data_IF_119987660408
#
_entry.id   IF_119987660408
#
_cell.length_a   1.000
_cell.length_b   1.000
_cell.length_c   1.000
_cell.angle_alpha   90.00
_cell.angle_beta   90.00
_cell.angle_gamma   90.00
#
_symmetry.space_group_name_H-M   'P 1'
#
loop_
_entity.id
_entity.type
_entity.pdbx_description
1 polymer ?
#
# COMPACT_ATOMS: atom_id res chain seq x y z
N UNK A 1 8.45 -4.90 -19.53
CA UNK A 1 7.13 -5.52 -18.42
C UNK A 1 6.94 -3.95 -17.52
N UNK A 2 5.40 -3.82 -17.87
CA UNK A 2 4.83 -2.74 -16.96
C UNK A 2 5.16 -3.48 -15.72
N UNK A 3 4.98 -2.60 -14.64
CA UNK A 3 5.08 -2.42 -13.28
C UNK A 3 4.05 -3.08 -13.07
N UNK A 4 2.74 -2.38 -13.30
CA UNK A 4 1.49 -2.93 -12.86
C UNK A 4 0.61 -4.28 -13.32
N UNK A 5 1.32 -4.23 -14.94
CA UNK A 5 1.15 -5.47 -15.32
C UNK A 5 1.27 -6.82 -14.93
N UNK A 6 2.77 -6.85 -14.19
CA UNK A 6 3.51 -7.90 -13.65
C UNK A 6 2.59 -7.92 -11.69
N UNK A 7 2.02 -6.82 -11.58
CA UNK A 7 2.03 -7.06 -10.04
C UNK A 7 0.91 -7.52 -10.01
N UNK A 8 0.13 -6.92 -10.65
CA UNK A 8 -1.93 -7.50 -11.31
C UNK A 8 -1.64 -9.23 -10.72
N UNK A 9 -0.79 -9.84 -11.81
CA UNK A 9 -0.67 -10.92 -12.17
C UNK A 9 -0.31 -11.87 -10.28
N UNK A 10 -0.03 -11.14 -9.83
CA UNK A 10 0.63 -11.79 -8.37
C UNK A 10 -0.48 -12.14 -7.29
N UNK A 11 -0.32 -12.91 -6.65
CA UNK A 11 -1.51 -13.62 -5.64
C UNK A 11 -0.93 -12.13 -4.45
N UNK A 12 -2.42 -12.62 -4.01
CA UNK A 12 -2.79 -11.92 -2.35
C UNK A 12 -2.64 -13.43 -1.32
N UNK A 13 -1.69 -12.72 0.31
CA UNK A 13 -1.39 -13.87 0.99
C UNK A 13 -0.56 -14.33 1.41
N UNK A 14 -0.53 -15.08 2.60
CA UNK A 14 0.81 -15.41 3.17
C UNK A 14 0.98 -16.98 3.13
N UNK A 15 2.95 -16.80 2.61
CA UNK A 15 3.10 -18.09 2.59
C UNK A 15 3.21 -19.29 3.44
N UNK A 16 2.20 -20.08 2.73
CA UNK A 16 2.37 -21.28 3.77
C UNK A 16 2.81 -22.68 2.94
N UNK A 17 3.36 -23.34 3.38
CA UNK A 17 3.93 -24.63 3.24
C UNK A 17 4.34 -24.55 1.61
N UNK A 18 4.46 -23.42 0.90
CA UNK A 18 4.84 -23.00 -0.46
C UNK A 18 3.93 -22.85 -1.11
N UNK A 19 2.81 -22.61 -0.41
CA UNK A 19 1.71 -21.73 -1.25
C UNK A 19 1.38 -20.30 -0.93
N UNK A 20 0.73 -19.26 -1.67
CA UNK A 20 0.19 -18.17 -0.88
C UNK A 20 -1.27 -18.40 -0.40
N UNK A 21 -1.79 -18.54 0.76
CA UNK A 21 -2.75 -18.41 1.23
C UNK A 21 -3.58 -16.92 1.90
N UNK A 22 -4.30 -17.03 1.50
CA UNK A 22 -5.24 -16.14 2.00
C UNK A 22 -5.93 -16.25 3.55
N UNK A 23 -5.05 -15.12 4.70
CA UNK A 23 -5.71 -15.83 6.05
C UNK A 23 -6.28 -14.46 6.53
N UNK A 24 -6.88 -14.77 7.99
CA UNK A 24 -7.67 -13.70 8.87
C UNK A 24 -7.14 -13.72 9.89
N UNK A 25 -7.46 -12.25 10.52
CA UNK A 25 -7.28 -12.34 11.91
C UNK A 25 -6.43 -12.85 13.12
N UNK A 26 -6.44 -13.72 14.13
CA UNK A 26 -5.31 -14.83 14.41
C UNK A 26 -4.12 -15.09 13.67
N UNK A 27 -4.78 -16.49 12.81
CA UNK A 27 -4.34 -17.08 11.94
C UNK A 27 -3.03 -16.04 11.48
N UNK A 28 -3.33 -15.30 10.60
CA UNK A 28 -2.58 -13.85 9.73
C UNK A 28 -1.42 -13.63 10.43
N UNK A 29 -1.69 -13.33 12.17
CA UNK A 29 -1.29 -12.64 12.76
C UNK A 29 -0.03 -13.45 13.12
N UNK A 30 -0.36 -14.79 13.43
CA UNK A 30 0.49 -15.80 13.77
C UNK A 30 1.35 -16.16 12.22
N UNK A 31 0.75 -16.23 11.20
CA UNK A 31 1.69 -16.76 10.21
C UNK A 31 2.69 -15.81 9.60
N UNK A 32 2.08 -14.72 9.46
CA UNK A 32 2.42 -13.97 8.43
C UNK A 32 4.05 -13.38 8.85
N UNK A 33 4.89 -13.12 7.90
CA UNK A 33 6.52 -12.25 8.10
C UNK A 33 6.88 -11.28 7.04
N UNK A 34 6.93 -10.06 7.10
CA UNK A 34 7.77 -9.01 6.38
C UNK A 34 8.21 -10.15 5.10
N UNK A 35 8.64 -9.76 4.26
CA UNK A 35 8.85 -10.83 2.96
C UNK A 35 10.20 -10.21 2.44
N UNK A 36 11.13 -10.99 2.40
CA UNK A 36 11.89 -9.98 1.15
C UNK A 36 11.89 -9.84 -0.03
N UNK A 37 12.52 -9.09 -0.73
CA UNK A 37 11.85 -9.11 -2.52
C UNK A 37 12.14 -10.34 -3.26
N UNK A 38 13.53 -10.89 -2.96
CA UNK A 38 13.54 -12.30 -3.36
C UNK A 38 12.22 -13.49 -3.32
N UNK A 39 11.63 -13.38 -1.59
CA UNK A 39 10.83 -14.38 -1.06
C UNK A 39 9.45 -13.78 -2.28
N UNK A 40 8.98 -12.62 -1.82
CA UNK A 40 8.02 -11.85 -2.94
C UNK A 40 7.84 -12.21 -4.00
N UNK A 41 8.91 -12.32 -5.17
CA UNK A 41 9.35 -12.86 -6.11
C UNK A 41 9.19 -14.37 -6.61
N UNK A 42 9.44 -14.94 -5.35
CA UNK A 42 9.53 -16.13 -5.48
C UNK A 42 8.20 -16.85 -5.40
N UNK A 43 6.95 -16.51 -4.46
CA UNK A 43 6.09 -16.66 -3.82
C UNK A 43 5.17 -15.88 -4.94
N UNK A 44 5.31 -15.02 -6.10
CA UNK A 44 4.73 -14.44 -6.84
C UNK A 44 3.08 -13.77 -5.76
N UNK A 45 3.94 -12.85 -5.12
CA UNK A 45 2.61 -12.27 -4.24
C UNK A 45 2.75 -12.46 -2.92
N UNK A 46 2.30 -11.20 -1.81
CA UNK A 46 1.88 -11.62 -0.40
C UNK A 46 0.71 -10.16 -0.23
N UNK A 47 1.04 -9.70 0.98
CA UNK A 47 0.14 -8.77 1.58
C UNK A 47 0.55 -7.18 1.00
N UNK A 48 -0.16 -6.30 1.41
CA UNK A 48 -0.16 -4.79 0.72
C UNK A 48 0.93 -4.13 1.27
N UNK A 49 2.08 -4.40 2.61
CA UNK A 49 2.95 -4.62 3.12
C UNK A 49 4.27 -4.72 2.17
N UNK A 50 4.07 -6.04 1.80
CA UNK A 50 5.22 -6.81 0.77
C UNK A 50 4.87 -6.17 -0.69
N UNK A 51 3.92 -5.64 -1.05
CA UNK A 51 3.70 -4.74 -2.71
C UNK A 51 4.19 -3.80 -2.38
N UNK A 52 3.95 -2.73 -1.40
CA UNK A 52 4.74 -1.81 -0.94
C UNK A 52 6.49 -1.61 -1.12
N UNK A 53 6.66 -2.88 -0.63
CA UNK A 53 8.02 -3.02 -0.08
C UNK A 53 8.33 -3.26 -1.98
N UNK A 54 7.99 -4.22 -2.67
CA UNK A 54 8.78 -4.48 -3.83
C UNK A 54 8.29 -3.33 -4.63
N UNK A 55 7.28 -2.28 -4.63
CA UNK A 55 7.23 -0.93 -5.28
C UNK A 55 8.14 -0.17 -5.47
N UNK A 56 8.23 0.21 -3.74
CA UNK A 56 9.51 0.97 -3.31
C UNK A 56 11.16 0.60 -3.99
N UNK A 57 11.15 -0.64 -4.05
CA UNK A 57 12.58 -1.19 -4.19
C UNK A 57 12.74 -1.12 -5.61
N UNK A 58 11.49 -1.26 -6.10
CA UNK A 58 11.43 -1.76 -7.91
C UNK A 58 12.04 0.57 -8.66
N UNK A 59 11.02 1.12 -7.73
CA UNK A 59 11.10 2.39 -8.22
C UNK A 59 12.45 2.94 -7.77
N UNK A 60 13.29 3.05 -6.35
CA UNK A 60 14.64 3.23 -6.36
C UNK A 60 15.68 3.04 -7.27
N UNK A 61 15.14 1.59 -7.65
CA UNK A 61 16.19 0.91 -8.76
C UNK A 61 16.33 1.55 -10.08
N UNK A 62 14.99 2.40 -10.49
CA UNK A 62 14.99 3.27 -11.66
C UNK A 62 15.34 4.19 -11.24
N UNK A 63 15.58 5.07 -10.43
CA UNK A 63 16.21 5.89 -9.84
C UNK A 63 14.73 7.23 -9.87
N UNK A 64 13.92 6.96 -9.54
CA UNK A 64 12.45 7.05 -9.56
C UNK A 64 12.14 7.88 -8.32
N UNK A 65 12.28 8.92 -7.65
CA UNK A 65 11.86 9.28 -5.99
C UNK A 65 10.13 8.70 -5.92
N UNK A 66 9.99 8.15 -4.66
CA UNK A 66 9.20 7.46 -3.96
C UNK A 66 9.34 7.50 -2.59
N UNK A 67 7.68 7.14 -1.82
CA UNK A 67 7.81 7.18 -0.01
C UNK A 67 6.81 6.09 -0.09
N UNK A 68 6.72 5.28 0.83
CA UNK A 68 6.25 4.31 1.69
C UNK A 68 5.02 4.99 2.73
N UNK A 69 3.68 4.95 2.62
CA UNK A 69 2.68 5.22 3.39
C UNK A 69 2.32 4.25 4.37
N UNK A 70 1.88 4.29 5.54
CA UNK A 70 0.76 3.28 5.96
C UNK A 70 -0.48 4.25 6.88
N UNK A 71 -1.06 3.64 6.30
CA UNK A 71 -2.66 3.89 7.24
C UNK A 71 -2.99 3.18 8.45
N UNK A 72 -3.45 3.48 9.41
CA UNK A 72 -4.45 3.33 10.61
C UNK A 72 -5.66 3.51 10.40
N UNK A 73 -6.56 3.00 10.24
CA UNK A 73 -7.58 3.45 10.72
C UNK A 73 -8.37 3.21 12.32
N UNK A 74 -8.74 4.35 12.83
CA UNK A 74 -9.49 4.02 14.51
C UNK A 74 -10.47 3.29 14.53
N UNK A 75 -11.03 2.69 13.50
CA UNK A 75 -12.70 1.70 13.69
C UNK A 75 -12.39 0.44 14.80
N UNK A 76 -13.50 -0.08 14.46
CA UNK A 76 -13.69 -1.26 15.13
C UNK A 76 -13.10 -2.46 15.01
N UNK A 77 -11.89 -2.51 13.84
CA UNK A 77 -11.65 -3.33 13.38
C UNK A 77 -10.16 -3.07 12.93
N UNK A 78 -9.47 -1.89 13.14
CA UNK A 78 -8.32 -1.35 13.03
C UNK A 78 -7.52 -1.64 12.06
N UNK A 79 -8.54 -1.17 11.16
CA UNK A 79 -8.05 -1.79 9.58
C UNK A 79 -6.61 -0.75 8.83
N UNK A 80 -5.92 -1.41 8.31
CA UNK A 80 -4.34 -0.80 8.10
C UNK A 80 -3.86 -1.12 6.59
N UNK A 81 -3.55 -0.17 6.03
CA UNK A 81 -2.96 -0.30 4.46
C UNK A 81 -1.72 0.72 4.67
N UNK A 82 -0.83 -0.21 3.60
CA UNK A 82 0.15 0.46 3.11
C UNK A 82 0.81 -0.05 1.74
N UNK A 83 1.03 1.35 1.11
CA UNK A 83 0.91 1.97 0.01
C UNK A 83 2.58 2.35 -0.98
N UNK A 84 2.39 2.45 -1.81
CA UNK A 84 4.20 3.53 -2.24
C UNK A 84 3.49 4.27 -3.91
N UNK A 85 3.82 5.61 -3.44
CA UNK A 85 3.43 6.83 -4.11
C UNK A 85 5.03 7.46 -4.83
N UNK A 86 5.11 7.27 -6.63
CA UNK A 86 6.01 7.59 -7.21
C UNK A 86 6.21 9.46 -7.03
N UNK A 87 7.06 10.28 -6.47
CA UNK A 87 6.97 11.33 -6.26
C UNK A 87 6.94 12.11 -7.88
N UNK A 88 6.55 12.88 -8.36
CA UNK A 88 6.87 13.41 -9.48
C UNK A 88 6.81 14.89 -8.67
N UNK A 89 7.73 15.94 -10.03
CA UNK A 89 7.97 17.69 -9.18
C UNK A 89 6.23 17.75 -9.05
N UNK A 90 4.79 17.49 -9.95
CA UNK A 90 3.58 18.47 -9.74
C UNK A 90 2.75 17.28 -9.59
N UNK A 91 2.90 16.29 -9.81
CA UNK A 91 1.81 14.83 -9.37
C UNK A 91 2.55 13.64 -8.66
N UNK A 92 1.78 13.28 -7.61
CA UNK A 92 2.28 11.32 -7.73
C UNK A 92 1.47 10.60 -8.41
N UNK A 93 2.14 9.51 -8.23
CA UNK A 93 1.84 8.04 -9.28
C UNK A 93 1.36 7.26 -7.80
N UNK A 94 0.19 6.50 -7.75
CA UNK A 94 0.25 5.17 -6.67
C UNK A 94 -0.56 4.38 -7.84
N UNK A 95 0.38 2.60 -7.42
CA UNK A 95 0.03 1.93 -8.05
C UNK A 95 -0.60 0.99 -7.30
N UNK A 96 -1.64 0.65 -7.13
CA UNK A 96 -2.34 -0.28 -6.30
C UNK A 96 -2.33 -1.55 -6.86
N UNK A 97 -1.88 -2.62 -6.42
CA UNK A 97 -2.08 -4.16 -6.48
C UNK A 97 -2.39 -5.19 -5.31
N UNK A 98 -2.60 -4.72 -3.98
CA UNK A 98 -3.11 -5.62 -3.48
C UNK A 98 -4.29 -5.77 -3.13
N UNK A 99 -4.82 -4.18 -2.73
CA UNK A 99 -6.22 -4.04 -2.61
C UNK A 99 -6.95 -3.87 -3.72
N UNK A 100 -7.59 -5.28 -3.90
CA UNK A 100 -8.37 -5.76 -5.46
C UNK A 100 -9.58 -4.55 -5.61
N UNK A 101 -10.31 -4.18 -4.43
CA UNK A 101 -11.79 -3.58 -5.21
C UNK A 101 -10.87 -2.12 -5.90
N UNK A 102 -9.91 -1.77 -5.51
CA UNK A 102 -8.74 -0.47 -6.31
C UNK A 102 -8.13 -0.82 -7.28
N UNK A 103 -8.01 -2.18 -7.85
CA UNK A 103 -6.55 -2.26 -8.28
C UNK A 103 -6.06 -1.36 -9.29
N UNK A 104 -5.18 -0.85 -9.98
CA UNK A 104 -4.81 0.52 -11.04
C UNK A 104 -3.84 1.10 -10.59
N UNK A 105 -3.41 2.12 -11.74
CA UNK A 105 -2.65 3.05 -11.70
C UNK A 105 -3.49 4.00 -11.39
N UNK A 106 -2.81 5.17 -10.82
CA UNK A 106 -3.77 6.65 -10.39
C UNK A 106 -2.43 7.31 -10.49
N UNK A 107 -3.40 8.80 -10.96
CA UNK A 107 -2.41 10.13 -10.60
C UNK A 107 -3.17 10.87 -10.03
N UNK A 108 -2.37 11.82 -9.43
CA UNK A 108 -3.47 12.73 -8.62
C UNK A 108 -1.98 14.14 -8.32
N UNK A 109 -2.36 15.15 -8.46
CA UNK A 109 -1.78 16.62 -8.19
C UNK A 109 -1.63 16.43 -6.85
N UNK A 110 -2.20 15.87 -6.27
CA UNK A 110 -2.11 15.90 -4.40
C UNK A 110 -2.16 14.57 -4.15
N UNK A 111 -1.20 14.22 -2.90
CA UNK A 111 -1.14 13.15 -1.82
C UNK A 111 -2.73 13.12 -0.48
N UNK A 112 -3.23 14.34 -1.00
CA UNK A 112 -4.45 14.15 -0.12
C UNK A 112 -5.66 13.89 -0.93
N UNK A 113 -5.52 14.03 -2.16
CA UNK A 113 -6.60 12.78 -2.99
C UNK A 113 -5.99 11.76 -2.86
N UNK A 114 -5.16 11.23 -3.07
CA UNK A 114 -4.69 9.69 -2.78
C UNK A 114 -5.11 8.97 -2.25
N UNK A 115 -4.83 9.49 -0.71
CA UNK A 115 -5.00 9.14 0.39
C UNK A 115 -6.22 8.89 0.82
N UNK A 116 -7.14 10.37 0.52
CA UNK A 116 -8.63 10.22 0.82
C UNK A 116 -9.08 9.61 -0.34
N UNK A 117 -8.92 8.84 -1.64
CA UNK A 117 -9.40 7.70 -2.28
C UNK A 117 -9.76 6.24 -1.33
N UNK A 118 -8.47 6.37 -1.49
CA UNK A 118 -7.62 4.96 -0.68
C UNK A 118 -8.84 4.99 1.16
N UNK A 119 -8.74 6.06 1.50
CA UNK A 119 -9.56 5.92 2.80
C UNK A 119 -11.52 5.85 2.58
N UNK A 120 -11.85 6.49 1.76
CA UNK A 120 -13.05 6.14 1.36
C UNK A 120 -13.21 4.27 0.57
N UNK A 121 -12.47 4.25 -0.12
CA UNK A 121 -12.41 2.74 -0.82
C UNK A 121 -12.19 1.20 0.67
N UNK A 122 -11.57 1.75 1.60
CA UNK A 122 -11.38 1.08 3.22
C UNK A 122 -12.72 1.37 4.28
N UNK A 123 -13.09 2.10 4.02
CA UNK A 123 -14.26 2.24 4.63
C UNK A 123 -15.31 3.04 4.60
N UNK A 124 -16.52 2.89 5.10
CA UNK A 124 -17.59 4.11 4.37
C UNK A 124 -18.28 5.28 5.44
N UNK A 125 -17.29 4.96 6.19
CA UNK A 125 -17.27 6.27 7.07
C UNK A 125 -15.53 6.58 7.70
N UNK A 126 -15.52 8.11 7.22
CA UNK A 126 -13.34 8.39 7.18
C UNK A 126 -14.16 9.34 8.76
N UNK A 127 -13.51 8.92 9.99
CA UNK A 127 -13.73 9.98 11.08
C UNK A 127 -12.09 10.14 11.47
N UNK A 128 -11.82 8.69 11.81
CA UNK A 128 -10.47 8.89 12.13
C UNK A 128 -9.27 7.85 11.63
N UNK A 129 -8.44 8.73 11.45
CA UNK A 129 -7.12 7.35 11.05
C UNK A 129 -5.79 8.15 10.89
N UNK A 130 -4.86 7.41 11.02
CA UNK A 130 -3.19 8.05 11.16
C UNK A 130 -2.83 7.76 9.41
N UNK A 131 -2.00 8.45 9.07
CA UNK A 131 -1.24 8.55 7.98
C UNK A 131 0.41 9.05 8.50
N UNK A 132 1.21 7.91 7.97
CA UNK A 132 2.44 7.69 8.20
C UNK A 132 3.38 7.36 7.18
N UNK A 133 4.29 8.27 6.66
CA UNK A 133 5.53 8.04 5.77
C UNK A 133 6.30 7.22 6.66
N UNK A 134 6.73 5.59 5.93
CA UNK A 134 8.07 5.12 6.90
C UNK A 134 8.99 4.67 5.77
N UNK A 135 9.92 4.61 6.51
CA UNK A 135 11.72 3.64 5.45
C UNK A 135 11.10 2.02 5.86
N UNK A 136 11.19 1.40 4.66
CA UNK A 136 11.36 0.02 4.63
C UNK A 136 11.69 -0.71 5.87
N UNK A 137 11.33 -1.53 6.27
CA UNK A 137 11.94 -1.98 8.04
C UNK A 137 12.23 -3.53 7.01
N UNK A 138 13.52 -4.12 7.74
CA UNK A 138 13.93 -5.20 7.49
C UNK A 138 12.60 -6.71 7.69
N UNK A 139 13.29 -7.26 6.98
CA UNK A 139 12.28 -8.81 5.95
C UNK A 139 11.94 -9.32 7.94
N UNK A 140 11.09 -10.29 7.67
CA UNK A 140 11.17 -11.02 9.15
C UNK A 140 10.23 -10.77 10.17
N UNK A 141 9.70 -9.64 10.11
CA UNK A 141 9.18 -8.78 10.97
C UNK A 141 7.30 -9.41 11.36
N UNK A 142 7.47 -9.62 12.01
CA UNK A 142 5.52 -9.93 12.70
C UNK A 142 4.88 -9.09 12.55
N UNK A 143 3.31 -8.95 12.12
CA UNK A 143 2.19 -8.06 12.13
C UNK A 143 2.17 -7.15 13.16
N UNK A 144 2.66 -7.15 14.19
CA UNK A 144 2.79 -6.69 15.01
C UNK A 144 4.07 -5.63 15.43
N UNK A 145 5.50 -6.12 15.28
CA UNK A 145 6.63 -5.86 15.20
C UNK A 145 6.60 -4.71 13.50
N UNK A 146 6.04 -5.39 12.75
CA UNK A 146 6.04 -4.06 12.13
C UNK A 146 4.83 -2.65 11.78
N UNK A 147 3.97 -3.07 12.39
CA UNK A 147 2.91 -1.75 13.03
C UNK A 147 3.79 -0.66 13.99
N UNK A 148 4.10 -1.38 14.93
CA UNK A 148 5.05 -1.13 16.12
C UNK A 148 6.34 0.11 15.46
N UNK A 149 6.92 -0.74 14.24
CA UNK A 149 7.33 0.14 13.30
C UNK A 149 7.00 1.20 12.49
N UNK A 150 6.14 0.99 11.90
CA UNK A 150 5.81 2.17 11.62
C UNK A 150 5.09 3.59 12.58
N UNK A 151 4.54 3.33 13.32
CA UNK A 151 3.69 4.02 14.59
C UNK A 151 5.00 4.63 15.45
N UNK A 152 5.82 4.20 15.50
CA UNK A 152 6.99 4.25 16.70
C UNK A 152 8.29 5.38 16.24
N UNK A 153 8.53 5.13 14.38
CA UNK A 153 9.48 5.53 13.53
C UNK A 153 9.14 5.53 12.28
N UNK A 154 7.71 6.09 11.81
CA UNK A 154 7.03 6.50 10.96
C UNK A 154 7.04 8.43 11.25
N UNK A 155 7.19 9.10 10.12
CA UNK A 155 6.59 10.24 10.16
C UNK A 155 5.52 10.45 9.97
N UNK A 156 5.04 11.31 11.04
CA UNK A 156 3.39 11.32 10.98
C UNK A 156 3.57 12.44 9.89
N UNK A 157 2.17 12.28 8.79
CA UNK A 157 1.78 12.97 7.28
C UNK A 157 0.63 13.44 7.98
N UNK A 158 -0.01 15.18 8.09
CA UNK A 158 -1.23 15.06 8.45
C UNK A 158 -1.47 15.63 6.51
N UNK A 159 -3.36 14.73 6.89
CA UNK A 159 -3.64 15.29 5.08
C UNK A 159 -4.76 16.05 5.19
N UNK A 160 -5.12 16.89 4.74
CA UNK A 160 -6.60 16.90 4.96
C UNK A 160 -7.85 16.19 3.85
N UNK A 161 -8.55 15.50 4.35
CA UNK A 161 -9.98 14.36 4.15
C UNK A 161 -10.35 15.51 2.94
N UNK A 162 -10.66 15.03 1.51
CA UNK A 162 -11.07 15.81 0.51
C UNK A 162 -12.18 14.93 -0.37
N UNK A 163 -13.28 15.00 -0.58
CA UNK A 163 -13.73 14.12 -1.65
C UNK A 163 -13.44 13.98 -2.64
N UNK A 164 -13.51 12.97 -3.54
CA UNK A 164 -12.56 12.49 -4.65
C UNK A 164 -13.43 11.29 -5.37
N UNK A 165 -13.61 11.88 -7.07
CA UNK A 165 -13.97 11.00 -7.91
C UNK A 165 -12.42 10.89 -8.52
N UNK A 166 -12.93 9.83 -9.38
CA UNK A 166 -11.74 9.20 -11.00
C UNK A 166 -11.95 9.48 -11.89
N UNK A 167 -11.65 9.83 -12.50
CA UNK A 167 -11.50 10.16 -14.30
C UNK A 167 -10.73 8.99 -14.84
N UNK A 168 -11.71 8.31 -15.70
CA UNK A 168 -11.02 7.08 -16.61
C UNK A 168 -10.32 7.86 -18.26
N UNK A 169 -8.67 7.86 -18.12
CA UNK A 169 -8.01 8.10 -19.27
C UNK A 169 -6.78 6.66 -20.12
N UNK A 170 -8.24 5.97 -19.98
CA UNK A 170 -7.39 4.22 -20.57
C UNK A 170 -6.52 3.72 -19.88
N UNK A 171 -4.91 4.31 -19.90
CA UNK A 171 -4.21 3.12 -19.28
C UNK A 171 -3.71 3.78 -17.20
N UNK A 172 -4.59 4.86 -17.08
CA UNK A 172 -4.55 5.16 -15.36
C UNK A 172 -5.72 5.88 -15.26
N UNK A 173 -6.04 5.89 -14.39
CA UNK A 173 -7.16 6.99 -13.44
C UNK A 173 -6.59 8.08 -13.11
N UNK A 174 -7.41 9.32 -12.94
CA UNK A 174 -6.66 10.45 -12.41
C UNK A 174 -7.94 10.23 -11.06
N UNK A 175 -7.26 11.21 -10.30
CA UNK A 175 -8.12 11.46 -8.87
C UNK A 175 -7.67 12.92 -8.91
N UNK A 176 -9.46 13.37 -8.65
CA UNK A 176 -9.14 14.74 -8.47
C UNK A 176 -10.23 15.40 -7.22
N UNK A 177 -9.88 16.04 -6.67
CA UNK A 177 -10.82 16.13 -5.78
C UNK A 177 -12.35 16.95 -6.35
N UNK A 178 -13.47 16.86 -5.99
CA UNK A 178 -14.47 17.67 -6.22
C UNK A 178 -15.15 18.67 -5.24
#
# INVERSE_FOLDING_TARGET
MDLNKRLNSYGYGVPVNGQLVELDGPEFANAYRTMSVSAFEKYKGGVCWDYARYQHMYLQYRGISNQNFYIELHDKMSSTHTFTVAMMNDFGIYIESSFRKIQGVYISASLDCIVSYILKNMTDHVSDFELREYKDPRSGRTTLEFMNWCIHRGKPIHIKYVETRTIDRGDYKEIVEV
#
